data_IF_094217035126
#
_entry.id   IF_094217035126
#
_cell.length_a   1.000
_cell.length_b   1.000
_cell.length_c   1.000
_cell.angle_alpha   90.00
_cell.angle_beta   90.00
_cell.angle_gamma   90.00
#
_symmetry.space_group_name_H-M   'P 1'
#
loop_
_entity.id
_entity.type
_entity.pdbx_description
1 polymer ?
#
# COMPACT_ATOMS: atom_id res chain seq x y z
N UNK A 1 -25.44 -38.32 5.10
CA UNK A 1 -24.43 -38.25 3.92
C UNK A 1 -24.26 -39.41 3.07
N UNK A 2 -24.16 -39.26 1.72
CA UNK A 2 -24.40 -39.60 0.87
C UNK A 2 -22.61 -40.12 0.25
N UNK A 3 -21.69 -39.71 0.68
CA UNK A 3 -20.12 -40.56 0.70
C UNK A 3 -19.30 -39.65 -0.71
N UNK A 4 -20.40 -39.00 -1.31
CA UNK A 4 -19.86 -38.00 -2.40
C UNK A 4 -18.96 -37.12 -1.74
N UNK A 5 -17.57 -37.00 -2.36
CA UNK A 5 -16.43 -36.06 -1.66
C UNK A 5 -15.83 -35.24 -2.61
N UNK A 6 -16.00 -35.65 -3.94
CA UNK A 6 -15.45 -34.91 -4.96
C UNK A 6 -16.00 -33.77 -5.25
N UNK A 7 -15.23 -32.84 -5.47
CA UNK A 7 -15.95 -31.09 -4.80
C UNK A 7 -16.33 -30.94 -6.63
N UNK A 8 -17.46 -30.00 -6.62
CA UNK A 8 -17.79 -29.26 -7.69
C UNK A 8 -16.71 -28.68 -8.22
N UNK A 9 -16.64 -29.00 -9.70
CA UNK A 9 -15.97 -28.28 -10.66
C UNK A 9 -16.16 -26.89 -11.39
N UNK A 10 -17.71 -26.65 -11.11
CA UNK A 10 -18.34 -25.15 -11.63
C UNK A 10 -18.39 -25.09 -13.29
N UNK A 11 -18.32 -26.72 -14.53
CA UNK A 11 -18.29 -26.62 -15.16
C UNK A 11 -19.95 -27.48 -15.52
N UNK A 12 -20.03 -27.17 -16.83
CA UNK A 12 -21.90 -27.74 -17.14
C UNK A 12 -21.80 -29.36 -17.68
N UNK A 13 -22.10 -30.02 -16.98
CA UNK A 13 -22.51 -31.48 -17.12
C UNK A 13 -23.78 -32.36 -17.77
N UNK A 14 -24.27 -31.59 -18.48
CA UNK A 14 -25.59 -31.57 -18.65
C UNK A 14 -25.37 -32.79 -19.96
N UNK A 15 -26.47 -34.21 -19.52
CA UNK A 15 -26.26 -34.31 -21.08
C UNK A 15 -27.11 -34.49 -22.24
N UNK A 16 -27.13 -34.86 -23.38
CA UNK A 16 -27.99 -34.15 -24.65
C UNK A 16 -29.85 -34.14 -24.34
N UNK A 17 -30.22 -34.50 -23.11
CA UNK A 17 -31.43 -34.25 -22.54
C UNK A 17 -31.58 -33.69 -21.89
N UNK A 18 -31.01 -32.82 -21.51
CA UNK A 18 -30.73 -32.04 -20.25
C UNK A 18 -30.39 -32.42 -18.93
N UNK A 19 -30.17 -33.50 -18.65
CA UNK A 19 -29.81 -33.90 -17.10
C UNK A 19 -28.69 -33.96 -16.60
N UNK A 20 -28.32 -33.55 -15.37
CA UNK A 20 -27.20 -33.26 -14.87
C UNK A 20 -26.59 -34.72 -14.44
N UNK A 21 -25.54 -35.05 -14.69
CA UNK A 21 -24.85 -36.62 -14.88
C UNK A 21 -24.07 -36.08 -13.76
N UNK A 22 -23.24 -35.46 -12.89
CA UNK A 22 -22.39 -35.57 -12.11
C UNK A 22 -22.92 -35.70 -10.61
N UNK A 23 -24.49 -35.62 -10.30
CA UNK A 23 -25.17 -35.96 -9.14
C UNK A 23 -24.79 -36.60 -8.59
N UNK A 24 -23.81 -38.34 -9.00
CA UNK A 24 -23.93 -38.80 -7.48
C UNK A 24 -22.02 -39.04 -7.77
N UNK A 25 -21.61 -37.86 -8.39
CA UNK A 25 -20.00 -37.99 -8.03
C UNK A 25 -19.57 -36.43 -7.57
N UNK A 26 -20.08 -35.68 -7.67
CA UNK A 26 -19.37 -34.19 -7.40
C UNK A 26 -20.54 -33.75 -5.88
N UNK A 27 -20.04 -33.31 -5.25
CA UNK A 27 -20.72 -32.31 -4.23
C UNK A 27 -21.44 -31.22 -4.31
N UNK A 28 -22.16 -31.01 -3.42
CA UNK A 28 -22.95 -29.52 -3.84
C UNK A 28 -21.43 -28.38 -4.07
N UNK A 29 -22.20 -27.34 -5.16
CA UNK A 29 -21.20 -26.08 -5.22
C UNK A 29 -21.38 -25.36 -4.13
N UNK A 30 -19.88 -24.47 -3.68
CA UNK A 30 -20.07 -23.62 -2.40
C UNK A 30 -20.68 -22.68 -2.64
N UNK A 31 -21.12 -21.58 -2.00
CA UNK A 31 -21.65 -20.02 -1.76
C UNK A 31 -20.96 -19.60 -2.62
N UNK A 32 -19.38 -19.33 -2.41
CA UNK A 32 -18.74 -18.74 -2.86
C UNK A 32 -18.18 -19.27 -4.19
N UNK A 33 -18.28 -20.61 -4.67
CA UNK A 33 -18.39 -20.74 -6.19
C UNK A 33 -19.65 -20.26 -7.21
N UNK A 34 -20.67 -20.61 -6.41
CA UNK A 34 -22.13 -19.98 -7.41
C UNK A 34 -21.53 -18.29 -7.11
N UNK A 35 -20.97 -17.83 -5.93
CA UNK A 35 -21.08 -16.36 -6.55
C UNK A 35 -20.41 -15.88 -7.28
N UNK A 36 -19.08 -16.59 -7.50
CA UNK A 36 -18.21 -16.55 -8.68
C UNK A 36 -19.16 -16.61 -10.15
N UNK A 37 -19.49 -18.04 -10.14
CA UNK A 37 -20.33 -18.05 -11.65
C UNK A 37 -21.27 -17.51 -11.85
N UNK A 38 -21.70 -16.80 -11.21
CA UNK A 38 -23.04 -15.82 -11.37
C UNK A 38 -22.76 -14.47 -12.02
N UNK A 39 -22.04 -14.18 -11.07
CA UNK A 39 -20.84 -12.72 -11.31
C UNK A 39 -20.24 -13.15 -13.01
N UNK A 40 -19.43 -13.91 -13.22
CA UNK A 40 -18.89 -14.76 -14.21
C UNK A 40 -20.08 -14.25 -15.38
N UNK A 41 -20.99 -14.96 -14.90
CA UNK A 41 -22.13 -15.29 -16.35
C UNK A 41 -23.24 -13.76 -16.11
N UNK A 42 -22.88 -13.40 -15.60
CA UNK A 42 -24.22 -11.89 -15.03
C UNK A 42 -25.60 -11.99 -14.95
N UNK A 43 -25.60 -13.06 -14.22
CA UNK A 43 -26.67 -13.65 -14.10
C UNK A 43 -27.26 -12.79 -13.04
N UNK A 44 -29.21 -12.58 -13.03
CA UNK A 44 -29.29 -12.11 -11.48
C UNK A 44 -30.15 -13.31 -11.20
N UNK A 45 -30.83 -13.09 -9.33
CA UNK A 45 -30.67 -14.71 -9.00
C UNK A 45 -32.21 -14.49 -8.22
N UNK A 46 -33.05 -14.38 -8.59
CA UNK A 46 -34.73 -14.77 -8.25
C UNK A 46 -34.93 -15.77 -7.07
N UNK A 47 -34.62 -16.34 -5.66
CA UNK A 47 -35.16 -16.65 -4.73
C UNK A 47 -36.91 -17.03 -4.32
N UNK A 48 -37.25 -17.80 -5.15
CA UNK A 48 -38.87 -17.97 -4.47
C UNK A 48 -39.00 -19.35 -4.06
N UNK A 49 -38.96 -18.95 -2.78
CA UNK A 49 -39.48 -19.67 -1.17
C UNK A 49 -40.52 -19.24 -0.54
N UNK A 50 -40.54 -21.08 0.08
CA UNK A 50 -41.64 -20.89 1.33
C UNK A 50 -41.83 -19.63 2.42
N UNK A 51 -42.77 -19.38 2.96
CA UNK A 51 -42.57 -18.02 3.72
C UNK A 51 -41.67 -18.99 5.36
N UNK A 52 -41.22 -20.29 5.47
CA UNK A 52 -40.58 -20.74 6.63
C UNK A 52 -39.17 -20.82 6.24
N UNK A 53 -38.73 -20.78 5.02
CA UNK A 53 -37.43 -20.55 4.67
C UNK A 53 -37.22 -18.96 3.74
N UNK A 54 -38.25 -18.00 4.03
CA UNK A 54 -37.43 -16.82 3.45
C UNK A 54 -36.47 -15.96 4.39
N UNK A 55 -36.61 -16.52 5.43
CA UNK A 55 -35.11 -15.60 6.18
C UNK A 55 -33.79 -16.34 5.67
N UNK A 56 -33.77 -17.28 5.74
CA UNK A 56 -32.21 -18.40 5.49
C UNK A 56 -31.63 -17.76 4.34
N UNK A 57 -32.57 -17.59 2.96
CA UNK A 57 -32.47 -17.04 1.57
C UNK A 57 -32.58 -15.65 1.47
N UNK A 58 -32.88 -15.07 2.33
CA UNK A 58 -32.23 -12.97 2.17
C UNK A 58 -30.86 -13.39 3.15
N UNK A 59 -30.69 -14.16 4.31
CA UNK A 59 -29.32 -14.44 4.83
C UNK A 59 -28.54 -13.91 3.32
N UNK A 60 -28.59 -16.03 2.89
CA UNK A 60 -28.11 -16.23 1.51
C UNK A 60 -27.26 -15.19 0.19
N UNK A 61 -29.19 -13.91 0.16
CA UNK A 61 -29.04 -13.07 -0.76
C UNK A 61 -28.23 -11.83 0.19
N UNK A 62 -27.88 -11.54 0.76
CA UNK A 62 -27.16 -10.90 1.85
C UNK A 62 -25.89 -11.04 1.81
N UNK A 63 -25.46 -12.58 1.60
CA UNK A 63 -24.18 -13.50 1.45
C UNK A 63 -23.59 -12.69 0.03
N UNK A 64 -24.37 -12.44 -1.37
CA UNK A 64 -23.82 -12.62 -2.54
C UNK A 64 -23.91 -10.80 -2.75
N UNK A 65 -22.97 -9.71 -2.06
CA UNK A 65 -23.33 -8.55 -2.29
C UNK A 65 -22.69 -8.08 -3.52
N UNK A 66 -22.25 -8.86 -4.57
CA UNK A 66 -21.96 -8.60 -5.92
C UNK A 66 -22.82 -8.57 -7.54
N UNK A 67 -23.97 -9.67 -6.64
CA UNK A 67 -24.87 -10.11 -7.33
C UNK A 67 -25.92 -9.53 -7.27
N UNK A 68 -26.63 -9.00 -8.25
CA UNK A 68 -28.36 -8.14 -7.98
C UNK A 68 -29.33 -9.36 -7.89
N UNK A 69 -29.72 -9.80 -6.98
CA UNK A 69 -30.45 -11.15 -6.39
C UNK A 69 -31.90 -10.74 -5.23
N UNK A 70 -32.49 -11.15 -5.48
CA UNK A 70 -33.85 -11.03 -5.18
C UNK A 70 -34.86 -12.17 -4.07
N UNK A 71 -35.25 -12.05 -2.66
CA UNK A 71 -36.55 -13.15 -2.42
C UNK A 71 -37.78 -12.32 -2.18
N UNK A 72 -38.60 -13.58 -2.69
CA UNK A 72 -40.18 -13.57 -2.87
C UNK A 72 -40.10 -14.95 -2.42
N UNK A 73 -41.59 -14.52 -1.77
CA UNK A 73 -42.73 -15.71 -0.86
C UNK A 73 -43.20 -16.65 -2.00
N UNK A 74 -42.83 -17.60 -2.45
CA UNK A 74 -43.91 -18.95 -3.48
C UNK A 74 -44.91 -19.26 -2.30
N UNK A 75 -46.24 -19.49 -2.55
CA UNK A 75 -47.14 -19.71 -2.33
C UNK A 75 -47.00 -21.21 -2.36
N UNK A 76 -47.81 -22.50 -1.20
CA UNK A 76 -47.41 -23.61 -1.23
C UNK A 76 -48.36 -24.48 -2.84
N UNK A 77 -49.00 -23.82 -2.83
CA UNK A 77 -49.69 -24.12 -3.87
C UNK A 77 -49.13 -23.30 -5.69
N UNK A 78 -48.30 -22.61 -5.41
CA UNK A 78 -47.27 -21.68 -6.11
C UNK A 78 -48.27 -21.14 -7.25
N UNK A 79 -49.28 -20.43 -7.19
CA UNK A 79 -50.57 -19.62 -7.63
C UNK A 79 -49.69 -18.27 -8.09
N UNK A 80 -49.35 -17.75 -6.81
CA UNK A 80 -48.89 -16.49 -7.48
C UNK A 80 -47.25 -16.43 -7.77
N UNK A 81 -46.64 -17.79 -8.65
CA UNK A 81 -45.38 -17.58 -8.83
C UNK A 81 -44.75 -16.16 -10.34
N UNK A 82 -45.80 -16.41 -11.02
CA UNK A 82 -45.86 -15.16 -12.13
C UNK A 82 -45.78 -13.78 -11.36
N UNK A 83 -46.53 -13.88 -10.77
CA UNK A 83 -46.58 -12.44 -9.84
C UNK A 83 -45.12 -12.40 -9.08
N UNK A 84 -45.01 -12.91 -8.56
CA UNK A 84 -43.52 -13.27 -8.05
C UNK A 84 -42.93 -13.02 -8.32
N UNK A 85 -42.60 -13.54 -10.11
CA UNK A 85 -41.24 -13.02 -11.13
C UNK A 85 -41.37 -11.71 -10.76
N UNK A 86 -42.86 -10.93 -11.65
CA UNK A 86 -42.46 -9.98 -11.85
C UNK A 86 -42.55 -9.11 -10.59
N UNK A 87 -42.44 -9.11 -9.90
CA UNK A 87 -42.54 -7.94 -8.57
C UNK A 87 -40.78 -8.03 -8.10
N UNK A 88 -40.10 -9.50 -8.08
CA UNK A 88 -38.92 -9.47 -7.78
C UNK A 88 -37.79 -8.93 -9.17
N UNK A 89 -38.56 -9.37 -10.21
CA UNK A 89 -37.78 -8.62 -11.39
C UNK A 89 -37.94 -6.87 -11.30
N UNK A 90 -38.86 -6.99 -11.00
CA UNK A 90 -38.53 -5.03 -10.66
C UNK A 90 -38.06 -4.62 -9.75
N UNK A 91 -37.82 -5.58 -8.60
CA UNK A 91 -36.94 -5.00 -7.34
C UNK A 91 -35.42 -4.92 -8.07
N UNK A 92 -35.42 -6.28 -8.83
CA UNK A 92 -33.48 -6.09 -9.89
C UNK A 92 -33.54 -4.86 -10.38
N UNK A 93 -34.44 -4.69 -11.58
CA UNK A 93 -34.05 -3.78 -12.32
C UNK A 93 -34.12 -2.34 -11.77
N UNK A 94 -34.46 -1.93 -10.62
CA UNK A 94 -34.61 -0.90 -9.45
C UNK A 94 -33.39 -1.25 -8.45
N UNK A 95 -32.72 -1.80 -9.19
CA UNK A 95 -30.97 -1.67 -8.06
C UNK A 95 -29.97 -1.59 -9.17
N UNK A 96 -29.02 -0.64 -9.24
CA UNK A 96 -27.56 -0.81 -9.41
C UNK A 96 -27.02 -1.03 -8.71
N UNK A 97 -25.88 -1.81 -8.93
CA UNK A 97 -24.77 -2.32 -8.06
C UNK A 97 -23.60 -2.41 -9.27
N UNK A 98 -22.28 -1.24 -8.55
CA UNK A 98 -21.46 -1.00 -9.31
C UNK A 98 -20.47 -2.17 -8.92
N UNK A 99 -19.62 -3.03 -10.15
CA UNK A 99 -18.54 -3.91 -9.26
C UNK A 99 -17.82 -3.77 -10.35
N UNK A 100 -16.66 -4.19 -10.20
CA UNK A 100 -15.02 -4.18 -10.77
C UNK A 100 -14.31 -5.80 -10.30
N UNK A 101 -13.31 -5.91 -11.71
CA UNK A 101 -12.71 -7.13 -11.30
C UNK A 101 -11.04 -6.69 -10.79
N UNK A 102 -11.58 -5.88 -10.31
CA UNK A 102 -9.50 -5.11 -9.35
C UNK A 102 -9.30 -6.08 -8.42
N UNK A 103 -8.19 -6.68 -8.62
CA UNK A 103 -7.24 -7.55 -7.82
C UNK A 103 -6.35 -6.83 -6.87
N UNK A 104 -6.63 -7.73 -5.25
CA UNK A 104 -5.95 -6.96 -4.14
C UNK A 104 -3.99 -7.14 -4.44
N UNK A 105 -4.35 -8.10 -5.63
CA UNK A 105 -2.39 -8.27 -5.64
C UNK A 105 -2.25 -7.60 -6.99
N UNK A 106 -2.57 -6.44 -7.28
CA UNK A 106 -2.33 -5.66 -8.50
C UNK A 106 -1.89 -3.99 -7.90
N UNK A 107 -1.68 -4.29 -6.15
CA UNK A 107 -1.14 -3.30 -5.31
C UNK A 107 -2.08 -2.23 -5.64
N UNK A 108 -3.37 -2.04 -5.63
CA UNK A 108 -4.37 -1.14 -6.11
C UNK A 108 -5.45 -1.10 -5.42
N UNK A 109 -6.36 -0.13 -4.83
CA UNK A 109 -7.55 -0.04 -3.71
C UNK A 109 -8.60 0.82 -4.70
N UNK A 110 -9.88 0.62 -4.69
CA UNK A 110 -11.09 0.95 -5.39
C UNK A 110 -11.98 1.12 -4.25
N UNK A 111 -12.46 2.32 -3.81
CA UNK A 111 -13.48 2.59 -3.28
C UNK A 111 -15.03 3.67 -4.45
N UNK A 112 -15.75 3.28 -3.38
CA UNK A 112 -17.29 4.10 -4.70
C UNK A 112 -17.87 4.88 -3.69
N UNK A 113 -18.35 6.09 -4.40
CA UNK A 113 -19.31 7.21 -3.94
C UNK A 113 -20.56 7.15 -4.66
N UNK A 114 -21.75 6.97 -3.96
CA UNK A 114 -23.20 7.01 -5.19
C UNK A 114 -24.24 7.99 -4.79
N UNK A 115 -24.54 8.89 -5.75
CA UNK A 115 -25.47 9.93 -5.96
C UNK A 115 -26.90 9.44 -7.02
N UNK A 116 -27.52 8.79 -6.16
CA UNK A 116 -28.63 8.76 -6.81
C UNK A 116 -29.67 9.60 -7.00
N UNK A 117 -31.26 9.07 -7.50
CA UNK A 117 -32.06 10.44 -7.79
C UNK A 117 -32.51 11.54 -6.62
N UNK A 118 -32.88 11.13 -5.52
CA UNK A 118 -32.77 11.32 -4.27
C UNK A 118 -32.01 12.45 -3.68
N UNK A 119 -30.86 11.87 -4.08
CA UNK A 119 -29.53 12.12 -2.94
C UNK A 119 -28.71 13.74 -3.86
N UNK A 120 -29.24 14.79 -2.43
CA UNK A 120 -28.27 15.62 -3.33
C UNK A 120 -26.80 15.53 -2.63
N UNK A 121 -26.54 14.47 -1.97
CA UNK A 121 -24.70 14.40 -1.56
C UNK A 121 -24.98 13.01 -1.91
N UNK A 122 -23.45 12.59 -2.14
CA UNK A 122 -22.85 11.56 -2.28
C UNK A 122 -22.61 10.67 -1.10
N UNK A 123 -22.76 9.01 -0.96
CA UNK A 123 -22.78 8.40 0.03
C UNK A 123 -21.70 7.57 -0.37
N UNK A 124 -20.89 6.97 0.57
CA UNK A 124 -20.05 5.86 0.84
C UNK A 124 -20.43 4.60 0.61
N UNK A 125 -21.40 4.03 -1.00
CA UNK A 125 -22.03 2.93 -1.23
C UNK A 125 -21.97 3.14 -2.69
N UNK A 126 -21.52 1.74 -3.15
CA UNK A 126 -21.68 1.10 -4.96
C UNK A 126 -23.08 1.27 -5.61
N UNK A 127 -23.91 1.22 -4.07
CA UNK A 127 -25.19 0.73 -4.80
C UNK A 127 -26.14 1.89 -4.84
N UNK A 128 -27.31 1.61 -5.87
CA UNK A 128 -28.60 3.21 -5.83
C UNK A 128 -29.54 2.03 -5.51
N UNK A 129 -30.81 2.07 -4.95
CA UNK A 129 -31.77 1.33 -4.73
C UNK A 129 -33.17 2.24 -5.37
N UNK A 130 -34.20 1.73 -5.79
CA UNK A 130 -35.50 2.76 -5.94
C UNK A 130 -35.44 3.44 -7.73
N UNK A 131 -34.53 2.45 -8.61
CA UNK A 131 -34.18 3.63 -9.78
C UNK A 131 -34.97 2.89 -10.66
N UNK A 132 -36.12 3.88 -11.43
CA UNK A 132 -36.89 3.47 -12.40
C UNK A 132 -36.19 3.62 -14.10
N UNK A 133 -37.11 2.95 -15.15
CA UNK A 133 -36.46 2.95 -16.54
C UNK A 133 -36.57 4.76 -17.14
N UNK A 134 -35.23 4.84 -17.16
CA UNK A 134 -35.32 6.28 -17.37
C UNK A 134 -34.41 7.12 -16.50
N UNK A 135 -34.35 6.88 -15.48
CA UNK A 135 -33.72 7.45 -14.05
C UNK A 135 -32.15 7.67 -14.68
N UNK A 136 -31.58 8.82 -14.50
CA UNK A 136 -30.03 8.89 -14.44
C UNK A 136 -29.13 8.99 -12.93
N UNK A 137 -28.47 8.29 -12.77
CA UNK A 137 -27.22 8.41 -11.32
C UNK A 137 -25.89 7.96 -11.79
N UNK A 138 -25.11 8.88 -11.03
CA UNK A 138 -23.77 9.16 -10.87
C UNK A 138 -23.16 8.17 -9.93
N UNK A 139 -22.17 7.65 -9.69
CA UNK A 139 -21.07 6.59 -9.20
C UNK A 139 -20.01 7.53 -9.59
N UNK A 140 -19.40 7.66 -8.33
CA UNK A 140 -17.64 8.36 -8.41
C UNK A 140 -16.64 7.47 -8.04
N UNK A 141 -15.97 6.74 -8.70
CA UNK A 141 -14.94 5.58 -8.50
C UNK A 141 -13.22 6.43 -8.46
N UNK A 142 -12.99 5.85 -7.11
CA UNK A 142 -11.41 6.59 -6.92
C UNK A 142 -10.42 5.57 -7.06
N UNK A 143 -9.56 5.52 -7.28
CA UNK A 143 -8.27 4.65 -7.69
C UNK A 143 -7.12 4.85 -7.09
N UNK A 144 -6.60 4.28 -5.93
CA UNK A 144 -5.83 4.52 -5.43
C UNK A 144 -4.85 2.93 -5.79
N UNK A 145 -3.31 3.58 -5.80
CA UNK A 145 -2.09 2.55 -5.89
C UNK A 145 -1.75 2.58 -4.48
N UNK A 146 -1.50 1.40 -3.70
CA UNK A 146 -1.01 0.72 -2.43
C UNK A 146 0.19 0.98 -2.54
N UNK A 147 0.55 0.51 -3.37
CA UNK A 147 2.44 -0.07 -3.29
C UNK A 147 2.14 -0.58 -4.96
N UNK A 148 3.56 -0.63 -5.13
CA UNK A 148 4.07 -0.81 -6.24
C UNK A 148 4.49 -2.74 -6.51
N UNK A 149 3.82 -2.99 -7.64
CA UNK A 149 3.94 -4.41 -7.98
C UNK A 149 5.08 -4.69 -9.29
N UNK A 150 5.00 -5.85 -9.68
CA UNK A 150 5.84 -6.06 -11.23
C UNK A 150 4.64 -6.21 -12.08
N UNK A 151 3.37 -5.75 -11.89
CA UNK A 151 2.42 -6.08 -13.42
C UNK A 151 1.54 -4.81 -12.77
N UNK A 152 2.42 -3.79 -13.62
CA UNK A 152 1.86 -2.48 -13.47
C UNK A 152 1.39 -1.93 -14.35
N UNK A 153 0.84 -2.28 -15.81
CA UNK A 153 0.17 -2.49 -16.87
C UNK A 153 -1.23 -3.54 -17.10
N UNK A 154 -2.24 -2.99 -16.61
CA UNK A 154 -3.53 -3.81 -16.86
C UNK A 154 -4.94 -3.10 -16.80
N UNK A 155 -6.24 -3.79 -17.68
CA UNK A 155 -7.40 -3.39 -17.63
C UNK A 155 -8.35 -3.51 -16.89
N UNK A 156 -8.69 -2.52 -15.94
CA UNK A 156 -9.78 -2.64 -15.18
C UNK A 156 -11.20 -2.52 -15.84
N UNK A 157 -12.24 -3.18 -14.94
CA UNK A 157 -13.11 -3.07 -16.19
C UNK A 157 -14.16 -2.71 -14.80
N UNK A 158 -15.45 -1.46 -14.70
CA UNK A 158 -16.33 -1.20 -13.83
C UNK A 158 -17.49 -1.16 -14.31
N UNK A 159 -18.20 -1.47 -14.15
CA UNK A 159 -19.63 -1.52 -14.53
C UNK A 159 -20.73 -1.73 -13.26
N UNK A 160 -22.02 -2.14 -14.04
CA UNK A 160 -23.28 -2.50 -13.26
C UNK A 160 -23.30 -3.89 -13.33
N UNK A 161 -23.46 -4.79 -11.93
CA UNK A 161 -23.72 -6.06 -11.83
C UNK A 161 -25.26 -6.60 -13.00
N UNK A 162 -24.80 -7.43 -13.40
CA UNK A 162 -25.56 -8.09 -14.30
C UNK A 162 -25.88 -7.88 -15.62
N UNK A 163 -25.02 -6.78 -15.88
CA UNK A 163 -24.72 -6.12 -17.06
C UNK A 163 -23.73 -6.05 -18.34
N UNK A 164 -23.78 -5.82 -19.69
CA UNK A 164 -22.40 -6.04 -20.63
C UNK A 164 -21.72 -5.18 -20.80
N UNK A 165 -22.18 -4.04 -20.34
CA UNK A 165 -21.64 -2.54 -20.55
C UNK A 165 -20.50 -2.32 -19.50
N UNK A 166 -19.38 -2.16 -19.74
CA UNK A 166 -18.28 -1.81 -18.83
C UNK A 166 -18.01 -0.37 -19.42
N UNK A 167 -17.31 0.49 -18.47
CA UNK A 167 -16.16 0.86 -18.60
C UNK A 167 -14.84 0.31 -18.44
N UNK A 168 -13.98 0.13 -19.78
CA UNK A 168 -12.84 -0.28 -19.58
C UNK A 168 -11.52 0.96 -19.26
N UNK A 169 -10.99 0.67 -18.27
CA UNK A 169 -9.73 1.91 -17.74
C UNK A 169 -8.53 1.01 -18.04
N UNK A 170 -7.21 1.71 -18.98
CA UNK A 170 -5.90 0.93 -19.12
C UNK A 170 -5.64 1.88 -17.71
N UNK A 171 -5.19 0.75 -17.08
CA UNK A 171 -4.00 1.49 -16.37
C UNK A 171 -2.62 1.14 -16.17
N UNK A 172 -1.63 2.30 -15.91
CA UNK A 172 -0.61 2.39 -15.98
C UNK A 172 -0.09 2.71 -14.26
N UNK A 173 0.38 2.26 -13.88
CA UNK A 173 1.47 2.62 -12.26
C UNK A 173 2.57 2.91 -12.73
N UNK A 174 2.90 4.08 -12.47
CA UNK A 174 4.34 5.00 -12.72
C UNK A 174 4.75 4.28 -11.18
N UNK A 175 5.92 3.70 -11.23
CA UNK A 175 6.53 3.60 -9.78
C UNK A 175 7.95 3.84 -9.61
N UNK A 176 8.82 3.57 -11.11
CA UNK A 176 10.19 4.41 -11.02
C UNK A 176 9.90 5.51 -11.65
N UNK A 177 11.65 6.34 -11.17
CA UNK A 177 11.88 7.71 -11.21
C UNK A 177 12.15 7.58 -12.69
N UNK A 178 12.12 8.94 -13.94
CA UNK A 178 12.39 8.94 -15.16
C UNK A 178 14.32 8.74 -15.32
N UNK A 179 14.89 9.34 -14.18
CA UNK A 179 16.62 9.21 -13.78
C UNK A 179 17.13 8.10 -13.93
N UNK A 180 16.40 6.78 -13.29
CA UNK A 180 16.66 5.36 -13.40
C UNK A 180 16.74 5.09 -14.46
N UNK A 181 15.91 5.10 -15.38
CA UNK A 181 15.58 5.10 -17.05
C UNK A 181 16.67 6.14 -18.15
N UNK A 182 16.91 7.16 -17.82
CA UNK A 182 17.76 7.26 -18.85
C UNK A 182 19.57 7.65 -18.61
N UNK A 183 19.43 7.85 -17.34
CA UNK A 183 20.69 8.29 -16.60
C UNK A 183 21.32 7.42 -15.52
N UNK A 184 21.53 5.82 -16.17
CA UNK A 184 22.22 5.18 -15.14
C UNK A 184 23.52 5.13 -16.20
N UNK A 185 24.74 5.80 -15.49
CA UNK A 185 25.79 5.63 -15.92
C UNK A 185 26.88 4.54 -15.30
N UNK A 186 26.87 2.92 -16.24
CA UNK A 186 27.09 1.90 -15.66
C UNK A 186 28.75 1.60 -15.36
N UNK A 187 29.31 1.28 -14.09
CA UNK A 187 30.76 1.88 -13.54
C UNK A 187 31.14 2.68 -13.68
N UNK A 188 30.37 3.66 -13.13
CA UNK A 188 30.65 5.21 -13.43
C UNK A 188 32.09 5.78 -12.83
N UNK A 189 33.34 6.31 -13.04
CA UNK A 189 34.34 6.74 -11.92
C UNK A 189 33.93 7.39 -11.11
N UNK A 190 32.83 8.48 -11.26
CA UNK A 190 32.28 9.23 -9.96
C UNK A 190 32.10 7.55 -8.87
N UNK A 191 31.82 6.66 -9.37
CA UNK A 191 31.50 5.52 -8.28
C UNK A 191 33.00 4.32 -8.16
N UNK A 192 34.14 5.03 -8.64
CA UNK A 192 35.39 4.37 -8.20
C UNK A 192 35.31 3.11 -9.37
N UNK A 193 34.36 3.02 -10.61
CA UNK A 193 34.36 1.87 -11.38
C UNK A 193 33.44 1.28 -10.55
N UNK A 194 33.29 0.74 -9.54
CA UNK A 194 32.95 -0.33 -8.62
C UNK A 194 31.41 -0.19 -8.00
N UNK A 195 30.51 1.00 -8.69
CA UNK A 195 29.49 0.81 -8.84
C UNK A 195 28.76 1.62 -10.40
N UNK A 196 27.51 1.33 -10.38
CA UNK A 196 26.26 2.36 -10.90
C UNK A 196 26.03 3.57 -11.17
N UNK A 197 25.99 4.60 -11.52
CA UNK A 197 25.54 6.10 -10.60
C UNK A 197 24.06 5.80 -11.54
N UNK A 198 23.08 6.47 -11.00
CA UNK A 198 21.73 6.11 -11.23
C UNK A 198 21.34 7.37 -10.18
N UNK A 199 20.26 8.03 -10.75
CA UNK A 199 19.84 9.10 -10.41
C UNK A 199 20.86 9.93 -9.25
N UNK A 200 22.34 10.52 -9.84
CA UNK A 200 23.18 10.83 -9.00
C UNK A 200 23.93 10.07 -7.86
N UNK A 201 23.41 8.87 -7.47
CA UNK A 201 23.63 8.09 -6.20
C UNK A 201 24.29 6.78 -7.11
N UNK A 202 25.64 6.73 -6.46
CA UNK A 202 26.00 5.44 -6.53
C UNK A 202 25.62 3.64 -6.10
N UNK A 203 25.11 3.00 -7.37
CA UNK A 203 24.66 1.64 -6.47
C UNK A 203 25.63 0.95 -6.52
N UNK A 204 26.91 0.62 -5.65
CA UNK A 204 27.58 0.17 -5.21
C UNK A 204 27.43 -1.70 -5.77
N UNK A 205 28.86 -2.06 -6.41
CA UNK A 205 28.22 -3.79 -6.59
C UNK A 205 29.43 -4.94 -5.85
N UNK A 206 29.08 -5.75 -5.94
CA UNK A 206 30.22 -7.02 -4.84
C UNK A 206 29.98 -6.35 -3.85
N UNK A 207 31.34 -6.21 -2.91
CA UNK A 207 31.81 -6.21 -1.50
C UNK A 207 31.95 -4.32 -1.51
N UNK A 208 31.72 -3.42 -2.77
CA UNK A 208 32.15 -2.60 -2.16
C UNK A 208 30.90 -1.69 -1.37
N UNK A 209 31.03 -0.42 -0.75
CA UNK A 209 30.34 0.07 -0.48
C UNK A 209 31.11 1.91 -0.32
N UNK A 210 30.04 3.05 0.78
CA UNK A 210 30.18 4.08 0.60
C UNK A 210 29.39 5.50 -0.26
N UNK A 211 29.47 6.54 -0.28
CA UNK A 211 28.43 7.33 -0.59
C UNK A 211 29.37 7.15 -2.22
N UNK A 212 30.30 6.85 -2.78
CA UNK A 212 31.35 6.39 -4.24
C UNK A 212 31.73 5.45 -4.31
N UNK A 213 31.35 4.63 -3.79
CA UNK A 213 31.85 2.90 -3.53
C UNK A 213 33.37 2.41 -3.56
N UNK A 214 34.25 3.91 -2.80
CA UNK A 214 35.55 3.78 -2.37
C UNK A 214 36.21 2.79 -1.40
N UNK A 215 34.66 2.08 -0.09
CA UNK A 215 35.25 1.30 0.94
C UNK A 215 35.18 0.42 0.08
N UNK A 216 35.94 -0.45 0.84
CA UNK A 216 35.53 -2.23 0.90
C UNK A 216 34.89 -2.64 2.36
N UNK A 217 33.93 -3.15 1.96
CA UNK A 217 33.02 -3.10 2.98
C UNK A 217 32.14 -4.72 2.72
N UNK A 218 32.81 -6.07 2.90
CA UNK A 218 32.02 -7.26 2.97
C UNK A 218 30.67 -7.17 3.52
N UNK A 219 29.57 -7.60 2.87
CA UNK A 219 28.72 -7.95 3.64
C UNK A 219 27.82 -6.81 4.33
N UNK A 220 28.13 -5.44 4.29
CA UNK A 220 27.78 -4.55 4.90
C UNK A 220 26.99 -3.39 3.67
N UNK A 221 26.05 -2.71 3.74
CA UNK A 221 25.16 -1.99 2.83
C UNK A 221 25.50 -0.56 3.62
N UNK A 222 25.64 0.59 2.43
CA UNK A 222 25.48 1.73 2.65
C UNK A 222 25.12 2.48 4.09
N UNK A 223 23.97 2.23 3.31
CA UNK A 223 22.80 2.41 5.52
C UNK A 223 23.55 1.65 6.00
N UNK A 224 24.14 0.24 6.11
CA UNK A 224 24.60 -0.01 7.56
C UNK A 224 26.36 0.48 7.76
N UNK A 225 26.30 1.40 6.91
CA UNK A 225 28.37 1.97 7.08
C UNK A 225 27.40 3.46 7.65
N UNK A 226 26.37 3.83 6.95
CA UNK A 226 26.29 5.25 7.71
C UNK A 226 25.36 5.22 9.13
N UNK A 227 24.69 3.99 9.77
CA UNK A 227 24.60 3.80 11.02
C UNK A 227 25.56 3.40 11.57
N UNK A 228 26.88 3.38 11.86
CA UNK A 228 28.16 3.26 12.41
C UNK A 228 28.56 4.95 12.46
N UNK A 229 28.09 5.70 11.71
CA UNK A 229 28.50 7.10 12.29
C UNK A 229 27.48 7.79 12.97
N UNK A 230 26.81 7.28 13.86
CA UNK A 230 25.11 7.98 14.53
C UNK A 230 25.74 7.14 15.66
N UNK A 231 25.62 8.18 16.79
CA UNK A 231 25.83 8.08 17.85
C UNK A 231 25.01 7.31 18.99
N UNK A 232 23.38 7.36 18.25
CA UNK A 232 22.06 7.00 18.73
C UNK A 232 21.47 7.08 17.59
N UNK A 233 20.35 5.81 17.93
CA UNK A 233 19.83 5.73 16.11
C UNK A 233 18.36 7.34 16.27
N UNK A 234 18.51 8.26 17.39
CA UNK A 234 18.03 9.44 16.50
C UNK A 234 19.03 10.33 16.30
N UNK A 235 20.27 10.10 16.53
CA UNK A 235 21.01 11.09 16.58
C UNK A 235 21.35 11.23 14.72
N UNK A 236 21.50 12.81 14.43
CA UNK A 236 21.82 12.74 12.98
C UNK A 236 23.60 12.14 12.74
N UNK A 237 23.86 11.76 11.07
CA UNK A 237 24.91 11.28 11.05
C UNK A 237 26.46 12.92 11.57
N UNK A 238 27.22 12.00 12.15
CA UNK A 238 28.15 12.41 12.51
C UNK A 238 28.31 14.24 13.51
N UNK A 239 26.61 14.06 14.40
CA UNK A 239 26.22 15.20 14.75
C UNK A 239 25.94 16.09 14.23
N UNK A 240 26.03 15.86 12.62
CA UNK A 240 25.94 17.06 11.46
C UNK A 240 26.77 17.93 11.44
N UNK A 241 27.98 17.37 11.99
CA UNK A 241 29.17 17.99 11.99
C UNK A 241 30.58 17.33 11.30
N UNK A 242 30.23 16.84 10.45
CA UNK A 242 31.28 16.03 9.53
C UNK A 242 30.50 15.08 8.63
N UNK A 243 30.84 14.37 7.59
CA UNK A 243 30.54 13.39 6.58
C UNK A 243 30.76 12.17 7.34
N UNK A 244 30.45 11.09 6.89
CA UNK A 244 30.60 9.45 7.20
C UNK A 244 31.45 9.08 6.55
N UNK A 245 32.05 8.74 5.95
CA UNK A 245 33.25 7.91 4.96
C UNK A 245 33.46 6.46 5.64
N UNK A 246 33.14 5.30 5.16
CA UNK A 246 32.86 4.17 5.43
C UNK A 246 33.25 3.89 6.74
N UNK A 247 31.75 4.50 7.61
CA UNK A 247 31.75 4.32 8.76
C UNK A 247 32.58 4.67 10.11
N UNK A 248 33.43 6.03 9.46
CA UNK A 248 33.81 6.90 10.55
C UNK A 248 33.64 8.16 10.12
N UNK A 249 33.34 8.76 11.36
CA UNK A 249 33.26 10.14 10.88
C UNK A 249 34.76 11.34 10.58
N UNK A 250 34.11 12.09 9.56
CA UNK A 250 35.37 13.22 9.10
C UNK A 250 34.79 13.93 9.65
N UNK A 251 35.34 15.27 10.88
CA UNK A 251 34.58 16.32 11.14
C UNK A 251 35.05 17.16 10.14
N UNK A 252 34.11 18.58 10.06
CA UNK A 252 34.42 19.44 9.00
C UNK A 252 34.74 20.29 9.59
N UNK A 253 36.34 20.84 9.18
CA UNK A 253 37.46 22.09 9.01
C UNK A 253 36.76 23.54 9.30
N UNK A 254 36.99 24.17 10.61
CA UNK A 254 36.87 25.32 10.61
C UNK A 254 37.84 26.32 9.57
N UNK A 255 37.01 27.37 10.03
CA UNK A 255 38.28 28.59 8.51
C UNK A 255 38.84 29.34 9.81
N UNK A 256 39.16 29.32 11.51
CA UNK A 256 40.21 29.17 12.24
C UNK A 256 40.74 28.31 12.83
N UNK A 257 42.08 27.83 12.07
CA UNK A 257 42.76 26.02 12.64
C UNK A 257 42.52 25.95 13.82
N UNK A 258 42.63 26.93 14.67
CA UNK A 258 42.72 26.80 15.96
C UNK A 258 41.55 25.90 16.52
N UNK A 259 40.34 26.40 15.65
CA UNK A 259 38.99 25.65 16.18
C UNK A 259 38.64 24.17 15.62
N UNK A 260 38.75 23.35 16.37
CA UNK A 260 38.47 22.01 15.70
C UNK A 260 37.36 21.32 16.64
N UNK A 261 36.54 20.95 15.31
CA UNK A 261 35.40 19.60 15.69
C UNK A 261 36.06 18.42 15.90
N UNK A 262 36.27 17.54 16.73
CA UNK A 262 36.29 16.02 17.29
C UNK A 262 35.61 15.10 17.87
N UNK A 263 36.12 14.23 18.27
CA UNK A 263 35.10 12.89 18.45
C UNK A 263 34.97 11.58 17.40
N UNK A 264 34.41 10.69 18.09
CA UNK A 264 34.36 9.89 16.72
C UNK A 264 32.88 10.40 16.25
N UNK A 265 31.83 11.01 16.51
CA UNK A 265 30.71 11.30 15.82
C UNK A 265 30.93 12.77 15.78
N UNK A 266 31.88 13.26 15.94
CA UNK A 266 32.21 14.78 15.68
C UNK A 266 31.52 15.62 17.20
N UNK A 267 31.12 15.05 17.83
CA UNK A 267 30.38 15.26 18.94
C UNK A 267 30.78 16.37 19.78
N UNK A 268 32.11 16.43 19.56
CA UNK A 268 32.91 17.57 20.52
C UNK A 268 33.34 18.77 19.74
N UNK A 269 33.64 19.60 20.76
CA UNK A 269 34.40 21.02 19.68
C UNK A 269 36.02 21.69 21.01
N UNK A 270 36.75 22.31 20.58
CA UNK A 270 37.33 23.11 21.68
C UNK A 270 36.67 24.52 21.62
N UNK A 271 35.50 24.74 21.39
CA UNK A 271 35.46 26.64 20.90
C UNK A 271 34.32 27.00 21.47
N UNK A 272 33.26 26.08 21.88
CA UNK A 272 32.10 26.20 22.35
C UNK A 272 31.76 26.19 24.29
N UNK A 273 33.40 26.35 24.57
CA UNK A 273 33.29 26.12 25.89
C UNK A 273 32.94 27.55 27.38
N UNK A 274 32.19 27.83 27.80
CA UNK A 274 31.61 28.74 28.90
C UNK A 274 33.27 30.17 28.58
N UNK A 275 32.56 31.54 28.33
CA UNK A 275 33.33 32.86 28.25
C UNK A 275 33.69 33.41 29.53
N UNK A 276 34.68 33.65 30.21
CA UNK A 276 34.24 35.18 30.91
C UNK A 276 35.34 36.04 30.29
N UNK A 277 34.67 37.64 30.29
CA UNK A 277 35.59 38.77 29.71
C UNK A 277 35.85 38.53 28.12
N UNK A 278 34.78 37.62 27.32
CA UNK A 278 35.39 37.55 26.01
C UNK A 278 36.61 36.09 26.19
N UNK A 279 36.80 35.33 27.03
CA UNK A 279 38.17 34.78 26.77
C UNK A 279 37.38 33.13 26.96
N UNK A 280 37.38 32.26 26.05
CA UNK A 280 37.40 31.02 26.39
C UNK A 280 37.87 30.27 27.82
N UNK A 281 36.74 29.59 28.56
CA UNK A 281 37.79 29.10 29.99
C UNK A 281 38.54 30.22 30.76
N UNK A 282 38.21 31.96 30.76
CA UNK A 282 38.54 32.93 31.39
C UNK A 282 40.25 32.98 30.59
N UNK A 283 40.61 32.39 29.89
CA UNK A 283 41.90 32.49 29.46
C UNK A 283 43.28 31.59 30.24
N UNK A 284 42.14 30.84 31.55
CA UNK A 284 43.30 29.91 32.36
C UNK A 284 42.47 28.56 32.58
N UNK A 285 42.69 27.82 31.36
CA UNK A 285 42.23 26.74 30.97
C UNK A 285 41.90 26.02 29.60
N UNK A 286 41.94 25.16 29.23
CA UNK A 286 41.91 24.28 28.05
C UNK A 286 40.29 24.11 27.66
N UNK A 287 39.74 24.35 26.72
CA UNK A 287 38.35 23.90 26.04
C UNK A 287 38.55 22.31 25.79
N UNK A 288 37.99 21.43 26.19
CA UNK A 288 37.72 19.95 25.91
C UNK A 288 36.45 19.53 26.10
N UNK A 289 35.69 19.32 24.77
CA UNK A 289 34.20 19.10 24.58
C UNK A 289 33.68 19.60 25.10
N UNK A 290 33.85 21.05 25.21
CA UNK A 290 32.65 21.74 25.91
C UNK A 290 32.98 22.11 27.46
N UNK A 291 33.58 21.60 28.07
CA UNK A 291 34.05 21.77 29.20
C UNK A 291 35.60 22.52 29.35
N UNK A 292 35.83 23.20 30.54
CA UNK A 292 37.20 23.96 30.78
C UNK A 292 38.12 23.27 31.83
N UNK A 293 38.69 22.26 31.17
CA UNK A 293 39.92 21.79 32.40
C UNK A 293 40.61 23.32 32.79
N UNK A 294 40.90 23.60 33.98
CA UNK A 294 41.45 24.57 34.53
C UNK A 294 43.49 24.28 34.27
N UNK A 295 44.07 24.74 34.36
CA UNK A 295 45.07 25.17 34.81
C UNK A 295 45.69 25.23 36.49
N UNK A 296 46.70 24.24 36.69
CA UNK A 296 47.17 24.11 37.98
C UNK A 296 46.67 25.79 38.75
N UNK A 297 46.37 25.62 40.02
CA UNK A 297 45.84 26.92 40.48
C UNK A 297 44.72 27.67 40.70
N UNK A 298 43.79 27.19 39.35
CA UNK A 298 42.47 27.52 39.17
C UNK A 298 41.75 26.70 39.60
N UNK A 299 40.47 26.88 39.78
CA UNK A 299 39.26 25.83 40.06
C UNK A 299 38.01 26.99 40.26
N UNK A 300 37.19 25.83 39.46
CA UNK A 300 35.45 26.29 39.17
C UNK A 300 35.07 26.92 38.61
N UNK A 301 33.80 27.12 37.45
CA UNK A 301 33.33 27.65 36.55
C UNK A 301 33.66 29.40 35.76
N UNK A 302 33.72 29.75 37.54
CA UNK A 302 34.38 31.14 37.36
C UNK A 302 36.12 31.60 37.35
N UNK A 303 37.01 30.89 37.23
CA UNK A 303 38.57 30.88 37.64
C UNK A 303 38.62 31.58 38.60
N UNK A 304 38.22 31.13 40.03
CA UNK A 304 38.69 31.82 41.40
C UNK A 304 40.13 31.56 41.49
N UNK A 305 41.00 32.58 41.59
CA UNK A 305 42.45 32.42 42.07
C UNK A 305 42.06 31.86 43.98
N UNK A 306 43.46 30.80 44.32
CA UNK A 306 43.63 30.64 45.40
C UNK A 306 44.41 32.18 46.13
#
# INVERSE_FOLDING_TARGET
MAGVVVPNDGKCHLDTRGYYTKSLEQDYPSIALLHQKIKERKANLIFAVTEKNKQLYRQLSEALPDVSSSVGVLADDSRNIVTLIEDEYRKISQKIIMVDNANATQGIRLSYRSKCLSGRALKETNVCDGIKVGDEVTFEVTLEATHCVKQRDFALRIGPSGLDETLAVDVHVQCDCDCQLHEVIYNSPVCHSKGDLVCGICMCKGQSGGRHCECDAPGLSTVALDAKCKRTNESAICEGRGVCNCGVCECTPRDNINEKISGQFCECDNFNCPRHDRKICAGHGTCVCGQCTCEPGWTGARFNSF
#
